data_IF_674394995072
#
_entry.id   IF_674394995072
#
_cell.length_a   1.000
_cell.length_b   1.000
_cell.length_c   1.000
_cell.angle_alpha   90.00
_cell.angle_beta   90.00
_cell.angle_gamma   90.00
#
_symmetry.space_group_name_H-M   'P 1'
#
loop_
_entity.id
_entity.type
_entity.pdbx_description
1 polymer ?
#
# COMPACT_ATOMS: atom_id res chain seq x y z
N UNK A 1 29.38 4.61 34.92
CA UNK A 1 27.93 4.64 35.22
C UNK A 1 27.09 4.42 34.72
N UNK A 2 25.82 3.49 34.61
CA UNK A 2 24.95 2.96 34.01
C UNK A 2 24.15 4.06 34.26
N UNK A 3 23.41 5.20 33.43
CA UNK A 3 22.26 6.03 33.69
C UNK A 3 20.88 5.06 33.56
N UNK A 4 20.41 4.72 34.31
CA UNK A 4 18.82 4.62 34.12
C UNK A 4 18.02 5.84 33.70
N UNK A 5 17.69 5.50 32.37
CA UNK A 5 16.69 6.18 31.96
C UNK A 5 15.40 5.11 32.06
N UNK A 6 14.85 4.92 33.09
CA UNK A 6 13.77 4.84 33.70
C UNK A 6 12.31 5.54 33.51
N UNK A 7 12.05 5.02 31.86
CA UNK A 7 10.68 5.58 31.86
C UNK A 7 9.60 5.86 33.16
N UNK A 8 9.05 6.78 32.91
CA UNK A 8 8.20 6.92 34.28
C UNK A 8 6.97 6.11 33.17
N UNK A 9 6.00 5.14 33.81
CA UNK A 9 5.02 4.63 33.25
C UNK A 9 3.72 5.77 33.28
N UNK A 10 3.82 6.79 34.42
CA UNK A 10 2.96 7.81 34.35
C UNK A 10 2.86 8.81 33.49
N UNK A 11 3.79 8.91 32.47
CA UNK A 11 3.26 9.71 31.20
C UNK A 11 2.97 9.21 30.20
N UNK A 12 2.97 7.66 29.92
CA UNK A 12 2.03 7.58 28.80
C UNK A 12 0.47 7.50 28.92
N UNK A 13 0.22 8.38 27.99
CA UNK A 13 -1.70 8.19 27.68
C UNK A 13 -2.36 7.22 27.96
N UNK A 14 -3.61 7.03 28.18
CA UNK A 14 -4.18 5.67 28.29
C UNK A 14 -4.25 4.81 27.11
N UNK A 15 -4.05 5.85 25.91
CA UNK A 15 -4.56 4.90 24.90
C UNK A 15 -2.63 4.06 24.78
N UNK A 16 -1.94 4.86 24.73
CA UNK A 16 -0.69 3.91 24.35
C UNK A 16 -0.48 2.90 25.84
N UNK A 17 -0.76 2.92 26.39
CA UNK A 17 -0.88 2.05 27.60
C UNK A 17 -1.93 0.36 26.85
N UNK A 18 -3.48 0.84 26.88
CA UNK A 18 -3.87 -0.12 26.22
C UNK A 18 -3.56 -0.76 24.37
N UNK A 19 -2.94 0.45 23.93
CA UNK A 19 -2.31 -0.15 22.65
C UNK A 19 -1.09 -1.23 22.85
N UNK A 20 -0.35 -0.47 23.45
CA UNK A 20 0.44 -1.50 23.91
C UNK A 20 0.71 -2.99 24.35
N UNK A 21 -0.71 -3.26 25.01
CA UNK A 21 -0.99 -4.44 25.27
C UNK A 21 -1.82 -5.45 24.00
N UNK A 22 -2.65 -4.37 23.41
CA UNK A 22 -3.76 -5.26 22.81
C UNK A 22 -3.48 -5.21 21.26
N UNK A 23 -2.52 -4.30 20.56
CA UNK A 23 -2.46 -4.19 19.43
C UNK A 23 -1.76 -5.05 18.54
N UNK A 24 -2.07 -5.43 17.20
CA UNK A 24 -1.44 -7.02 16.73
C UNK A 24 -0.34 -6.58 15.62
N UNK A 25 -0.01 -5.02 15.61
CA UNK A 25 0.88 -4.74 15.02
C UNK A 25 1.74 -3.55 16.01
N UNK A 26 2.55 -3.98 16.90
CA UNK A 26 3.36 -2.90 17.60
C UNK A 26 3.86 -1.95 16.97
N UNK A 27 3.66 -1.18 16.18
CA UNK A 27 4.40 0.03 15.53
C UNK A 27 3.82 1.28 15.80
N UNK A 28 4.28 2.77 16.11
CA UNK A 28 3.01 3.83 15.91
C UNK A 28 2.86 3.87 14.64
N UNK A 29 1.09 4.50 14.59
CA UNK A 29 0.83 4.88 13.64
C UNK A 29 1.09 5.63 12.51
N UNK A 30 1.97 6.56 13.08
CA UNK A 30 2.98 7.25 11.98
C UNK A 30 3.46 6.31 11.05
N UNK A 31 4.49 5.39 11.73
CA UNK A 31 4.86 4.32 10.88
C UNK A 31 4.73 3.51 10.10
N UNK A 32 3.43 3.04 10.37
CA UNK A 32 1.94 2.01 9.85
C UNK A 32 1.61 3.20 8.46
N UNK A 33 1.38 4.57 8.83
CA UNK A 33 1.42 5.08 7.44
C UNK A 33 2.23 5.36 6.75
N UNK A 34 3.44 5.46 7.23
CA UNK A 34 4.70 5.45 6.18
C UNK A 34 4.69 4.12 5.19
N UNK A 35 5.13 3.37 6.09
CA UNK A 35 4.97 2.03 5.10
C UNK A 35 3.64 1.66 3.93
N UNK A 36 2.44 2.30 4.73
CA UNK A 36 1.00 2.49 3.22
C UNK A 36 1.57 3.01 2.42
N UNK A 37 2.17 4.61 2.96
CA UNK A 37 2.67 5.40 1.46
C UNK A 37 3.83 4.93 0.49
N UNK A 38 4.54 4.02 1.20
CA UNK A 38 5.67 2.73 0.51
C UNK A 38 4.94 2.07 -0.13
N UNK A 39 3.69 1.52 0.24
CA UNK A 39 3.48 0.16 -0.37
C UNK A 39 2.85 0.90 -1.84
N UNK A 40 1.90 1.94 -1.43
CA UNK A 40 1.46 2.50 -2.67
C UNK A 40 2.27 3.36 -3.35
N UNK A 41 3.16 4.06 -3.53
CA UNK A 41 3.98 4.46 -4.51
C UNK A 41 4.81 3.12 -4.66
N UNK A 42 5.01 2.11 -4.30
CA UNK A 42 5.64 0.78 -5.12
C UNK A 42 4.85 0.93 -6.71
N UNK A 43 3.24 0.84 -6.22
CA UNK A 43 2.44 0.88 -7.74
C UNK A 43 2.70 1.78 -9.23
N UNK A 44 4.18 2.89 -8.44
CA UNK A 44 4.37 3.50 -9.32
C UNK A 44 5.46 2.85 -10.69
N UNK A 45 5.63 1.93 -10.62
CA UNK A 45 6.59 0.69 -11.14
C UNK A 45 5.63 0.24 -11.84
N UNK A 46 4.20 0.10 -12.21
CA UNK A 46 3.68 -0.27 -13.71
C UNK A 46 3.80 -0.13 -14.12
N UNK A 47 3.92 0.81 -14.71
CA UNK A 47 4.23 1.32 -16.53
C UNK A 47 5.55 1.22 -16.61
N UNK A 48 6.70 1.53 -15.83
CA UNK A 48 8.27 1.50 -16.02
C UNK A 48 8.19 -0.50 -16.51
N UNK A 49 7.84 -1.27 -15.56
CA UNK A 49 7.58 -2.78 -15.52
C UNK A 49 7.31 -3.17 -16.88
N UNK A 50 6.30 -2.97 -17.37
CA UNK A 50 6.03 -2.96 -18.87
C UNK A 50 6.32 -1.98 -20.30
N UNK A 51 6.81 -0.60 -19.66
CA UNK A 51 7.68 -0.40 -20.66
C UNK A 51 8.97 -1.17 -20.99
N UNK A 52 10.12 -1.48 -20.07
CA UNK A 52 10.43 -2.64 -19.84
C UNK A 52 10.84 -4.15 -20.54
N UNK A 53 9.83 -4.26 -20.92
CA UNK A 53 9.78 -5.69 -20.93
C UNK A 53 10.52 -5.98 -22.29
N UNK A 54 10.83 -7.33 -22.54
CA UNK A 54 11.53 -7.92 -23.60
C UNK A 54 10.68 -7.56 -24.93
N UNK A 55 11.55 -7.74 -25.97
CA UNK A 55 10.91 -7.51 -27.03
C UNK A 55 9.51 -9.09 -27.80
N UNK A 56 10.08 -9.59 -27.73
CA UNK A 56 9.31 -10.91 -27.66
C UNK A 56 8.14 -11.08 -27.58
N UNK A 57 8.08 -10.63 -25.55
CA UNK A 57 6.85 -10.30 -24.80
C UNK A 57 6.05 -9.51 -25.45
N UNK A 58 6.92 -7.96 -25.57
CA UNK A 58 5.90 -7.17 -26.26
C UNK A 58 4.99 -7.67 -27.47
N UNK A 59 5.61 -7.86 -28.48
CA UNK A 59 5.23 -8.54 -30.03
C UNK A 59 4.04 -9.70 -29.46
N UNK A 60 4.59 -10.93 -28.69
CA UNK A 60 3.65 -11.57 -28.83
C UNK A 60 1.98 -11.24 -27.72
N UNK A 61 2.04 -9.96 -27.29
CA UNK A 61 0.89 -9.83 -26.40
C UNK A 61 0.54 -8.41 -26.49
N UNK A 62 1.30 -7.83 -26.87
CA UNK A 62 0.63 -6.47 -27.05
C UNK A 62 0.40 -5.92 -28.59
N UNK A 63 -0.38 -5.36 -29.08
CA UNK A 63 -0.34 -4.77 -30.21
C UNK A 63 -0.03 -3.19 -30.69
N UNK A 64 0.11 -2.22 -28.87
CA UNK A 64 0.09 -1.60 -29.36
C UNK A 64 1.13 -1.14 -27.79
N UNK A 65 1.87 0.13 -27.48
CA UNK A 65 2.08 0.74 -26.18
C UNK A 65 1.64 -0.51 -24.81
N UNK A 66 2.48 -0.88 -24.56
CA UNK A 66 2.09 -1.93 -23.35
C UNK A 66 1.70 -1.09 -21.83
N UNK A 67 1.97 -0.08 -21.62
CA UNK A 67 1.79 0.79 -20.63
C UNK A 67 0.37 1.28 -21.02
N UNK A 68 -0.20 1.83 -22.11
CA UNK A 68 -1.23 2.25 -22.55
C UNK A 68 -2.38 1.64 -22.50
N UNK A 69 -1.88 -0.02 -22.56
CA UNK A 69 -3.11 -1.36 -22.65
C UNK A 69 -3.62 -1.44 -21.66
N UNK A 70 -5.43 -1.34 -21.67
CA UNK A 70 -6.08 -1.69 -20.06
C UNK A 70 -5.83 -3.35 -19.84
N UNK A 71 -4.97 -3.61 -18.46
CA UNK A 71 -5.07 -4.81 -18.26
C UNK A 71 -5.22 -5.16 -16.59
N UNK A 72 -6.17 -6.55 -16.93
CA UNK A 72 -6.52 -7.09 -15.77
C UNK A 72 -5.82 -6.53 -14.46
N UNK A 73 -4.73 -7.05 -14.66
CA UNK A 73 -3.30 -7.08 -13.42
C UNK A 73 -3.23 -5.62 -12.54
N UNK A 74 -3.45 -4.81 -13.89
CA UNK A 74 -3.37 -2.97 -13.40
C UNK A 74 -4.55 -3.07 -12.93
N UNK A 75 -5.81 -3.43 -12.90
CA UNK A 75 -6.86 -3.41 -11.83
C UNK A 75 -6.32 -3.62 -10.56
N UNK A 76 -5.83 -5.58 -10.02
CA UNK A 76 -5.66 -5.35 -8.95
C UNK A 76 -4.64 -4.73 -8.77
N UNK A 77 -3.64 -3.72 -9.43
CA UNK A 77 -2.65 -3.13 -8.86
C UNK A 77 -3.05 -1.73 -8.48
N UNK A 78 -3.96 -1.18 -9.14
CA UNK A 78 -4.81 -0.05 -8.74
C UNK A 78 -5.34 -0.46 -7.62
N UNK A 79 -6.23 -1.15 -7.14
CA UNK A 79 -7.43 -1.51 -5.85
C UNK A 79 -6.26 -1.95 -4.79
N UNK A 80 -5.18 -2.44 -4.90
CA UNK A 80 -4.43 -2.57 -3.95
C UNK A 80 -3.25 -1.13 -3.40
N UNK A 81 -3.14 -0.45 -4.65
CA UNK A 81 -2.79 0.98 -4.44
C UNK A 81 -3.37 1.92 -3.46
N UNK A 82 -4.61 2.05 -4.02
CA UNK A 82 -6.12 2.74 -3.39
C UNK A 82 -6.21 2.05 -1.93
N UNK A 83 -6.15 0.73 -1.78
CA UNK A 83 -6.61 0.71 -0.63
C UNK A 83 -5.13 0.69 0.57
N UNK A 84 -3.99 0.70 0.10
CA UNK A 84 -2.49 0.79 0.61
C UNK A 84 -2.58 2.50 0.89
N UNK A 85 -2.72 3.41 0.22
CA UNK A 85 -3.02 4.71 0.08
C UNK A 85 -3.98 5.31 1.63
N UNK A 86 -5.22 4.96 0.96
CA UNK A 86 -6.36 5.20 1.90
C UNK A 86 -6.42 4.93 3.32
N UNK A 87 -5.84 3.71 3.57
CA UNK A 87 -4.91 2.67 4.48
C UNK A 87 -4.12 4.15 5.52
N UNK A 88 -3.18 4.69 4.62
CA UNK A 88 -2.15 5.56 5.18
C UNK A 88 -2.56 6.47 5.10
N UNK A 89 -3.72 7.09 4.86
CA UNK A 89 -4.15 8.51 4.51
C UNK A 89 -5.06 8.82 6.42
N UNK A 90 -6.14 7.24 6.16
CA UNK A 90 -6.52 7.30 7.31
C UNK A 90 -5.98 6.89 8.72
N UNK A 91 -4.52 6.25 8.93
CA UNK A 91 -3.69 6.16 9.99
C UNK A 91 -2.98 7.79 10.48
N UNK A 92 -2.62 7.96 8.73
CA UNK A 92 -2.30 10.06 9.41
C UNK A 92 -3.75 10.29 10.09
N UNK A 93 -4.94 10.85 9.55
CA UNK A 93 -5.64 11.48 9.75
C UNK A 93 -6.05 10.75 11.62
N UNK A 94 -5.83 9.70 11.85
CA UNK A 94 -6.01 8.96 12.91
C UNK A 94 -4.56 9.30 14.18
N UNK A 95 -3.63 9.81 13.63
CA UNK A 95 -2.44 10.58 14.58
C UNK A 95 -2.70 12.20 14.51
N UNK A 96 -3.41 12.53 13.59
CA UNK A 96 -3.55 14.27 13.48
C UNK A 96 -5.03 14.18 15.11
N UNK A 97 -5.67 13.14 15.22
CA UNK A 97 -6.56 13.86 16.42
C UNK A 97 -6.30 12.99 17.37
N UNK A 98 -5.27 11.93 17.51
CA UNK A 98 -4.90 11.54 18.53
C UNK A 98 -3.88 12.88 19.00
N UNK A 99 -3.02 13.77 18.29
CA UNK A 99 -2.25 14.85 19.05
C UNK A 99 -3.13 15.67 18.96
N UNK A 100 -4.08 16.09 18.46
CA UNK A 100 -5.02 17.76 19.01
C UNK A 100 -6.27 17.40 19.47
N UNK A 101 -6.71 16.03 19.89
CA UNK A 101 -8.12 16.14 20.30
C UNK A 101 -7.41 15.83 21.56
N UNK A 102 -8.86 15.76 22.80
CA UNK A 102 -8.96 15.41 24.05
C UNK A 102 -8.58 14.11 23.82
N UNK A 103 -7.41 13.66 25.48
CA UNK A 103 -7.00 12.33 25.16
C UNK A 103 -8.62 11.19 25.38
N UNK A 104 -8.72 10.16 24.63
CA UNK A 104 -9.89 9.30 24.39
C UNK A 104 -9.92 8.45 25.61
N UNK A 105 -11.39 8.61 26.45
CA UNK A 105 -11.70 7.49 27.65
C UNK A 105 -12.28 6.50 27.56
N UNK A 106 -12.19 5.70 27.68
CA UNK A 106 -12.93 3.56 28.16
C UNK A 106 -13.15 3.48 26.36
N UNK A 107 -13.98 3.73 26.34
CA UNK A 107 -15.11 2.86 24.93
C UNK A 107 -14.48 3.83 23.62
N UNK A 108 -14.37 5.00 23.79
CA UNK A 108 -13.18 5.55 22.30
C UNK A 108 -12.02 4.96 22.56
N UNK A 109 -11.01 4.75 23.38
CA UNK A 109 -9.78 3.85 23.31
C UNK A 109 -10.09 2.37 22.64
N UNK A 110 -10.90 1.87 22.46
CA UNK A 110 -11.03 0.45 21.81
C UNK A 110 -11.59 0.46 21.11
N UNK A 111 -12.43 1.53 20.41
CA UNK A 111 -13.12 2.12 19.06
C UNK A 111 -11.27 2.44 18.14
N UNK A 112 -10.64 3.62 18.55
CA UNK A 112 -9.46 4.04 18.23
C UNK A 112 -8.64 2.73 17.27
N UNK A 113 -8.53 2.08 18.38
CA UNK A 113 -7.69 0.61 18.53
C UNK A 113 -8.01 -0.48 17.24
N UNK A 114 -9.75 -0.80 17.26
CA UNK A 114 -10.34 -1.61 15.94
C UNK A 114 -9.93 -0.70 14.23
N UNK A 115 -10.47 0.81 14.80
CA UNK A 115 -9.88 1.59 13.54
C UNK A 115 -8.66 1.52 13.15
N UNK A 116 -7.81 1.57 14.25
CA UNK A 116 -6.05 1.01 13.84
C UNK A 116 -5.86 0.19 13.04
N UNK A 117 -6.59 -1.11 13.42
CA UNK A 117 -6.17 -2.36 13.19
C UNK A 117 -7.16 -2.73 11.69
N UNK A 118 -8.17 -2.19 11.70
CA UNK A 118 -8.88 -2.45 10.42
C UNK A 118 -7.83 -1.38 9.15
N UNK A 119 -7.27 -0.60 9.26
CA UNK A 119 -6.48 0.24 8.42
C UNK A 119 -4.88 -0.16 8.38
N UNK A 120 -4.53 -0.64 9.29
CA UNK A 120 -3.79 -1.63 9.09
C UNK A 120 -3.42 -3.25 8.46
N UNK A 121 -4.67 -3.46 8.54
CA UNK A 121 -5.09 -4.80 8.15
C UNK A 121 -5.36 -4.75 6.26
N UNK A 122 -5.94 -3.33 6.04
CA UNK A 122 -6.65 -3.44 4.39
C UNK A 122 -5.33 -2.73 4.06
N UNK A 123 -4.35 -1.60 4.90
CA UNK A 123 -2.81 -1.09 4.06
C UNK A 123 -1.87 -2.39 3.74
N UNK A 124 -1.80 -3.31 4.94
CA UNK A 124 -0.78 -3.87 4.65
C UNK A 124 -1.16 -5.48 4.12
N UNK A 125 -2.17 -6.14 3.91
CA UNK A 125 -2.82 -7.48 3.48
C UNK A 125 -3.30 -6.82 2.43
N UNK A 126 -4.66 -6.00 2.11
CA UNK A 126 -5.54 -5.94 0.96
C UNK A 126 -4.45 -4.89 0.01
N UNK A 127 -4.07 -3.89 0.38
CA UNK A 127 -2.91 -3.09 -0.10
C UNK A 127 -1.19 -3.73 -0.61
N UNK A 128 -1.03 -4.63 0.13
CA UNK A 128 0.29 -4.90 -0.07
C UNK A 128 0.05 -5.97 -1.39
N UNK A 129 -0.65 -7.23 -0.65
CA UNK A 129 -1.71 -8.34 -1.98
C UNK A 129 -1.68 -7.67 -3.47
N UNK A 130 -1.99 -6.77 -3.02
CA UNK A 130 -2.72 -6.30 -4.52
C UNK A 130 -1.84 -5.20 -5.53
N UNK A 131 -1.18 -4.49 -4.34
CA UNK A 131 -0.04 -4.26 -5.21
C UNK A 131 1.24 -5.29 -5.68
N UNK A 132 1.42 -5.91 -4.82
CA UNK A 132 3.04 -7.11 -4.42
C UNK A 132 2.81 -8.19 -5.80
N UNK A 133 1.33 -8.67 -5.94
CA UNK A 133 0.97 -9.29 -6.88
C UNK A 133 0.57 -9.14 -8.10
N UNK A 134 0.28 -7.86 -8.31
CA UNK A 134 -0.01 -6.96 -9.41
C UNK A 134 1.12 -6.89 -10.46
N UNK A 135 2.50 -6.29 -9.30
CA UNK A 135 3.59 -6.05 -9.83
C UNK A 135 4.12 -7.36 -10.41
N UNK A 136 4.38 -8.28 -9.36
CA UNK A 136 4.82 -9.26 -9.88
C UNK A 136 4.48 -10.06 -10.95
N UNK A 137 3.04 -10.18 -11.18
CA UNK A 137 2.37 -10.38 -12.27
C UNK A 137 3.08 -9.51 -13.72
N UNK A 138 2.47 -8.26 -13.55
CA UNK A 138 3.25 -7.10 -14.80
C UNK A 138 4.74 -7.91 -14.78
N UNK A 139 5.61 -7.84 -13.86
CA UNK A 139 7.14 -8.43 -14.22
C UNK A 139 7.24 -9.81 -14.56
N UNK A 140 6.64 -10.46 -14.54
CA UNK A 140 6.59 -11.88 -15.21
C UNK A 140 7.11 -12.06 -16.55
N UNK A 141 6.86 -11.45 -17.58
CA UNK A 141 7.36 -11.10 -18.88
C UNK A 141 8.87 -10.61 -18.85
N UNK A 142 9.43 -10.60 -17.71
CA UNK A 142 11.11 -10.48 -17.98
C UNK A 142 11.72 -11.82 -17.73
N UNK A 143 10.98 -12.41 -17.09
CA UNK A 143 11.39 -14.07 -17.19
C UNK A 143 10.95 -14.83 -18.46
N UNK A 144 10.31 -14.43 -19.50
CA UNK A 144 10.76 -14.83 -20.87
C UNK A 144 9.41 -15.43 -21.08
N UNK A 145 8.65 -15.88 -22.55
CA UNK A 145 7.84 -16.57 -22.78
C UNK A 145 7.39 -17.70 -22.45
N UNK A 146 8.14 -18.68 -22.10
CA UNK A 146 7.79 -19.91 -21.74
C UNK A 146 7.53 -19.93 -20.09
N UNK A 147 7.87 -18.90 -19.06
CA UNK A 147 7.30 -18.78 -18.44
C UNK A 147 6.16 -18.40 -18.04
N UNK A 148 5.93 -17.83 -19.16
CA UNK A 148 4.06 -16.64 -19.27
C UNK A 148 3.47 -17.92 -19.85
N UNK A 149 4.10 -18.68 -20.58
CA UNK A 149 3.36 -20.05 -21.21
C UNK A 149 3.12 -20.80 -20.18
N UNK A 150 3.70 -21.26 -19.57
CA UNK A 150 4.00 -21.87 -17.82
C UNK A 150 2.18 -21.30 -17.16
N UNK A 151 2.13 -19.77 -16.24
CA UNK A 151 1.45 -19.38 -15.86
C UNK A 151 -0.05 -19.27 -16.61
N UNK A 152 0.13 -19.26 -17.88
CA UNK A 152 -0.96 -19.47 -18.60
C UNK A 152 -2.00 -20.96 -18.79
N UNK A 153 -0.97 -22.14 -18.85
CA UNK A 153 -1.01 -23.08 -18.05
C UNK A 153 -2.26 -23.41 -17.16
N UNK A 154 -1.40 -22.44 -16.19
CA UNK A 154 -2.15 -22.48 -14.39
C UNK A 154 -3.10 -21.84 -14.79
N UNK A 155 -3.80 -21.20 -15.74
CA UNK A 155 -4.66 -20.10 -15.46
C UNK A 155 -4.86 -18.88 -15.53
N UNK A 156 -3.22 -18.27 -15.47
CA UNK A 156 -3.22 -16.81 -15.27
C UNK A 156 -2.83 -16.46 -15.99
N UNK A 157 -3.20 -15.44 -16.30
CA UNK A 157 -2.80 -14.80 -17.51
C UNK A 157 -2.39 -12.97 -17.18
N UNK A 158 -1.26 -12.84 -17.25
CA UNK A 158 -0.64 -11.72 -16.92
C UNK A 158 -1.15 -10.69 -17.42
N UNK A 159 -1.36 -10.70 -18.46
CA UNK A 159 -1.79 -9.45 -19.61
C UNK A 159 -2.99 -9.43 -20.43
N UNK A 160 -4.25 -10.42 -20.33
CA UNK A 160 -5.44 -10.05 -20.01
C UNK A 160 -5.94 -8.91 -19.98
N UNK A 161 -6.27 -8.35 -21.47
CA UNK A 161 -7.16 -7.31 -21.45
C UNK A 161 -8.15 -7.03 -21.34
N UNK A 162 -8.83 -6.12 -20.57
CA UNK A 162 -10.05 -5.51 -19.88
C UNK A 162 -10.61 -4.93 -21.08
N UNK A 163 -12.22 -5.12 -21.27
CA UNK A 163 -12.45 -4.02 -21.80
C UNK A 163 -13.38 -3.30 -21.28
N UNK A 164 -13.78 -3.84 -20.16
CA UNK A 164 -15.06 -3.31 -19.15
C UNK A 164 -14.26 -1.83 -18.35
N UNK A 165 -13.46 -2.23 -17.96
CA UNK A 165 -12.70 -0.98 -17.09
C UNK A 165 -11.52 -0.48 -17.85
N UNK A 166 -11.22 0.84 -18.33
CA UNK A 166 -9.93 1.08 -18.78
C UNK A 166 -8.98 1.45 -17.63
N UNK A 167 -8.19 0.23 -17.19
CA UNK A 167 -7.32 0.43 -16.14
C UNK A 167 -6.04 0.45 -17.09
N UNK A 168 -5.51 1.14 -17.05
CA UNK A 168 -3.90 1.23 -17.64
C UNK A 168 -2.50 1.43 -16.84
N UNK A 169 -1.82 0.48 -17.02
CA UNK A 169 -0.51 0.45 -15.83
C UNK A 169 -0.19 2.14 -16.03
N UNK A 170 -0.14 2.59 -16.59
CA UNK A 170 -0.24 4.38 -16.50
C UNK A 170 -0.82 5.51 -15.93
N UNK A 171 -1.91 4.60 -15.58
CA UNK A 171 -2.91 5.29 -14.46
C UNK A 171 -2.78 4.62 -13.30
N UNK A 172 -2.29 3.62 -13.10
CA UNK A 172 -1.79 2.90 -11.65
C UNK A 172 0.01 3.54 -11.44
N UNK A 173 0.64 4.14 -11.98
CA UNK A 173 1.42 4.94 -11.68
C UNK A 173 1.12 5.85 -11.11
N UNK A 174 0.39 7.21 -12.39
CA UNK A 174 0.15 8.40 -11.78
C UNK A 174 -0.88 8.09 -10.52
N UNK A 175 -1.78 7.11 -10.35
CA UNK A 175 -2.46 7.03 -8.82
C UNK A 175 -1.38 7.20 -7.64
N UNK A 176 -0.56 5.77 -8.18
CA UNK A 176 0.85 5.47 -6.92
C UNK A 176 1.61 6.22 -6.52
N UNK A 177 1.97 7.24 -7.15
CA UNK A 177 2.88 8.88 -7.75
C UNK A 177 2.03 9.37 -6.52
N UNK A 178 0.59 9.97 -6.82
CA UNK A 178 -0.10 10.86 -6.52
C UNK A 178 -0.68 10.00 -4.47
N UNK A 179 -1.13 9.54 -4.78
CA UNK A 179 -1.28 9.11 -3.08
C UNK A 179 -0.48 8.48 -2.31
N UNK A 180 0.68 7.83 -2.80
CA UNK A 180 2.12 7.91 -2.03
C UNK A 180 2.93 8.86 -1.62
N UNK A 181 2.91 9.70 -2.49
CA UNK A 181 3.22 11.25 -2.05
C UNK A 181 2.83 11.80 -1.11
N UNK A 182 1.24 11.89 -1.35
CA UNK A 182 -0.09 12.18 -0.39
C UNK A 182 0.35 11.77 0.85
N UNK A 183 0.62 10.55 0.99
CA UNK A 183 0.49 10.10 2.94
C UNK A 183 1.92 10.16 3.12
N UNK A 184 2.95 10.17 2.20
CA UNK A 184 4.07 10.52 3.18
C UNK A 184 4.45 11.71 3.69
N UNK A 185 4.16 13.47 2.50
CA UNK A 185 3.62 14.30 2.91
C UNK A 185 3.00 14.60 4.01
N UNK A 186 1.82 14.22 4.27
CA UNK A 186 1.24 13.91 5.47
C UNK A 186 1.54 13.64 6.55
N UNK A 187 2.30 12.45 6.41
CA UNK A 187 2.95 12.11 7.64
C UNK A 187 4.11 12.87 7.90
N UNK A 188 5.14 13.73 7.37
CA UNK A 188 5.75 14.26 7.55
C UNK A 188 5.12 15.47 7.88
N UNK A 189 4.03 16.21 7.57
CA UNK A 189 3.80 17.24 8.16
C UNK A 189 2.74 16.87 9.56
N UNK A 190 2.48 16.05 9.76
CA UNK A 190 1.86 15.75 11.32
C UNK A 190 3.10 15.48 12.40
N UNK A 191 4.82 14.70 11.61
CA UNK A 191 5.60 14.54 12.71
C UNK A 191 6.49 15.55 12.96
N UNK A 192 6.13 17.51 12.13
CA UNK A 192 6.76 18.49 12.24
C UNK A 192 5.47 19.21 12.96
N UNK A 193 4.76 19.35 13.04
CA UNK A 193 3.27 19.43 13.97
C UNK A 193 3.80 19.21 15.97
#
# INVERSE_FOLDING_TARGET
MPNDDGFDPTERSEYELTRSANIIVPMPPLRKARICGALALLGSLAAPLVATLPAAVREANFAGPPAATSLGVAAVALAGTIAAGGAGLGLVALQRRLARGPEPTDDAVWSFLAFEDALTGVGFVTGGLGVGVGLSLLASGHWGVEALAGLRRNGVEPYLRLSTVPVTPRLVTAVALAVGLAVLAATVAVDSE
#
